data_IF_649221740823
#
_entry.id   IF_649221740823
#
_cell.length_a   1.000
_cell.length_b   1.000
_cell.length_c   1.000
_cell.angle_alpha   90.00
_cell.angle_beta   90.00
_cell.angle_gamma   90.00
#
_symmetry.space_group_name_H-M   'P 1'
#
loop_
_entity.id
_entity.type
_entity.pdbx_description
1 polymer ?
#
# COMPACT_ATOMS: atom_id res chain seq x y z
N UNK A 1 0.14 1.75 17.89
CA UNK A 1 -1.65 2.00 18.25
C UNK A 1 -2.67 1.25 17.41
N UNK A 2 -3.42 1.37 17.82
CA UNK A 2 -4.55 0.18 17.10
C UNK A 2 -6.24 1.24 17.55
N UNK A 3 -6.94 1.69 16.61
CA UNK A 3 -8.12 2.39 17.33
C UNK A 3 -9.24 1.50 17.99
N UNK A 4 -9.01 0.12 17.65
CA UNK A 4 -9.71 -1.04 18.52
C UNK A 4 -9.32 -1.23 19.79
N UNK A 5 -9.93 -0.90 21.25
CA UNK A 5 -9.54 -0.69 22.33
C UNK A 5 -9.12 -2.10 22.77
N UNK A 6 -9.76 -3.55 22.22
CA UNK A 6 -9.53 -5.11 22.71
C UNK A 6 -8.40 -5.45 22.25
N UNK A 7 -7.63 -5.22 20.84
CA UNK A 7 -6.11 -5.27 20.70
C UNK A 7 -5.17 -4.46 22.03
N UNK A 8 -5.70 -3.99 22.44
CA UNK A 8 -4.32 -3.17 23.82
C UNK A 8 -3.04 -2.57 23.13
N UNK A 9 -2.99 -2.03 21.95
CA UNK A 9 -2.29 -0.96 21.54
C UNK A 9 -2.68 0.41 21.76
N UNK A 10 -2.33 1.08 22.42
CA UNK A 10 -2.73 2.25 22.95
C UNK A 10 -1.49 3.52 22.89
N UNK A 11 -0.56 3.52 22.36
CA UNK A 11 0.45 4.33 22.64
C UNK A 11 -0.04 5.68 21.77
N UNK A 12 0.37 6.72 22.54
CA UNK A 12 0.08 8.05 21.74
C UNK A 12 0.84 7.68 20.24
N UNK A 13 0.63 8.04 19.05
CA UNK A 13 1.05 7.78 17.83
C UNK A 13 1.76 9.36 17.57
N UNK A 14 1.88 10.23 18.17
CA UNK A 14 2.00 11.57 18.18
C UNK A 14 3.85 11.69 19.52
N UNK A 15 4.17 10.26 19.78
CA UNK A 15 5.76 9.88 20.01
C UNK A 15 6.52 9.69 19.36
N UNK A 16 5.74 8.86 17.53
CA UNK A 16 6.57 8.98 16.72
C UNK A 16 6.91 9.98 16.00
N UNK A 17 8.23 9.79 15.19
CA UNK A 17 8.57 11.14 14.27
C UNK A 17 8.13 10.47 12.82
N UNK A 18 7.87 9.33 12.47
CA UNK A 18 7.30 8.78 11.16
C UNK A 18 5.87 7.80 11.67
N UNK A 19 5.40 7.99 11.08
CA UNK A 19 3.72 7.09 11.65
C UNK A 19 3.27 6.52 10.13
N UNK A 20 3.79 5.03 10.31
CA UNK A 20 2.93 4.41 9.29
C UNK A 20 1.65 3.80 9.59
N UNK A 21 0.56 4.43 8.40
CA UNK A 21 -1.17 4.17 8.53
C UNK A 21 -1.00 2.91 7.36
N UNK A 22 -1.64 1.68 7.90
CA UNK A 22 -2.47 0.63 7.88
C UNK A 22 -3.82 0.85 8.10
N UNK A 23 -4.99 1.73 7.81
CA UNK A 23 -6.00 1.09 8.53
C UNK A 23 -7.02 0.33 6.84
N UNK A 24 -7.85 -0.52 7.55
CA UNK A 24 -8.82 -0.48 6.09
C UNK A 24 -9.42 0.65 4.82
N UNK A 25 -9.63 0.24 4.14
CA UNK A 25 -10.35 0.80 3.10
C UNK A 25 -11.31 0.12 2.51
N UNK A 26 -12.55 -0.27 3.28
CA UNK A 26 -13.43 -1.00 2.43
C UNK A 26 -13.88 -0.44 1.30
N UNK A 27 -14.96 -0.90 0.02
CA UNK A 27 -15.42 -0.55 -0.52
C UNK A 27 -17.01 0.00 -0.11
N UNK A 28 -17.38 1.27 -0.63
CA UNK A 28 -18.47 2.30 0.01
C UNK A 28 -19.53 1.90 -0.82
N UNK A 29 -20.68 1.97 -0.64
CA UNK A 29 -22.19 1.93 -0.91
C UNK A 29 -22.43 2.18 -2.43
N UNK A 30 -21.23 2.61 -3.18
CA UNK A 30 -20.90 2.87 -4.49
C UNK A 30 -20.08 2.20 -4.98
N UNK A 31 -19.14 1.39 -4.50
CA UNK A 31 -18.06 0.92 -4.87
C UNK A 31 -16.74 1.74 -4.83
N UNK A 32 -16.57 3.24 -4.39
CA UNK A 32 -15.82 3.82 -4.52
C UNK A 32 -15.14 3.26 -2.51
N UNK A 33 -13.92 2.95 -2.42
CA UNK A 33 -12.77 3.06 -0.97
C UNK A 33 -13.61 4.08 0.24
N UNK A 34 -14.16 3.99 0.51
CA UNK A 34 -14.16 4.57 2.16
C UNK A 34 -12.72 4.71 3.22
N UNK A 35 -12.51 6.01 3.02
CA UNK A 35 -11.04 6.35 3.22
C UNK A 35 -11.53 7.07 4.73
N UNK A 36 -12.53 7.42 5.25
CA UNK A 36 -12.61 8.39 6.60
C UNK A 36 -11.85 7.38 7.80
N UNK A 37 -11.64 6.37 7.62
CA UNK A 37 -10.51 5.92 8.37
C UNK A 37 -9.22 6.37 8.71
N UNK A 38 -8.82 6.44 7.05
CA UNK A 38 -7.57 7.25 7.14
C UNK A 38 -7.59 8.65 7.19
N UNK A 39 -8.71 9.22 6.88
CA UNK A 39 -8.97 10.66 7.00
C UNK A 39 -8.43 11.08 8.84
N UNK A 40 -9.28 10.48 9.40
CA UNK A 40 -9.61 10.39 10.98
C UNK A 40 -7.95 10.10 11.78
N UNK A 41 -7.54 9.27 10.96
CA UNK A 41 -6.37 8.76 11.44
C UNK A 41 -5.06 9.68 11.46
N UNK A 42 -4.97 10.37 9.77
CA UNK A 42 -4.55 11.78 9.62
C UNK A 42 -4.76 13.42 10.71
N UNK A 43 -5.89 13.16 10.79
CA UNK A 43 -6.31 14.53 12.00
C UNK A 43 -6.09 14.61 13.23
N UNK A 44 -5.64 12.72 13.59
CA UNK A 44 -5.25 12.70 15.39
C UNK A 44 -3.50 12.68 15.41
N UNK A 45 -3.13 13.34 13.94
CA UNK A 45 -1.84 13.15 14.12
C UNK A 45 -1.61 14.68 14.31
N UNK A 46 -0.42 15.23 15.19
CA UNK A 46 0.62 16.17 15.05
C UNK A 46 1.08 17.05 14.10
N UNK A 47 0.63 18.45 14.25
CA UNK A 47 1.81 19.05 12.88
C UNK A 47 3.21 19.17 13.15
N UNK A 48 3.73 19.28 12.01
CA UNK A 48 5.09 18.45 11.34
C UNK A 48 5.97 17.49 11.44
N UNK A 49 4.50 16.22 12.01
CA UNK A 49 4.99 14.78 11.55
C UNK A 49 4.97 14.53 9.91
N UNK A 50 5.54 13.20 9.97
CA UNK A 50 5.76 12.62 8.36
C UNK A 50 4.65 11.19 8.88
N UNK A 51 3.91 11.62 7.72
CA UNK A 51 3.04 10.13 7.92
C UNK A 51 3.41 9.33 6.43
N UNK A 52 3.42 8.31 6.30
CA UNK A 52 3.49 6.99 4.62
C UNK A 52 2.16 6.25 5.82
N UNK A 53 1.14 6.63 4.43
CA UNK A 53 -0.27 5.82 3.72
C UNK A 53 0.30 4.61 2.91
N UNK A 54 -0.03 3.37 4.13
CA UNK A 54 0.50 1.79 3.24
C UNK A 54 -0.94 1.48 2.96
N UNK A 55 -1.82 1.65 3.63
CA UNK A 55 -3.55 1.75 2.97
C UNK A 55 -3.76 2.13 1.79
N UNK A 56 -4.71 0.91 1.18
CA UNK A 56 -4.65 1.05 -0.38
C UNK A 56 -5.99 2.22 -0.99
N UNK A 57 -5.13 2.99 -1.65
CA UNK A 57 -6.16 4.41 -1.66
C UNK A 57 -6.31 4.59 -3.04
N UNK A 58 -7.23 5.02 -3.75
CA UNK A 58 -7.21 5.60 -5.10
C UNK A 58 -6.14 6.50 -5.54
N UNK A 59 -5.79 6.55 -7.16
CA UNK A 59 -4.89 7.19 -7.04
C UNK A 59 -5.39 9.02 -6.96
N UNK A 60 -4.37 10.13 -6.74
CA UNK A 60 -4.45 11.19 -5.77
C UNK A 60 -4.82 11.56 -4.07
N UNK A 61 -5.20 10.18 -4.13
CA UNK A 61 -5.79 10.63 -2.45
C UNK A 61 -4.75 10.98 -1.66
N UNK A 62 -3.34 10.54 -1.70
CA UNK A 62 -2.69 11.53 -0.87
C UNK A 62 -2.28 12.69 -1.12
N UNK A 63 -2.38 13.53 -2.45
CA UNK A 63 -2.22 14.83 -2.45
C UNK A 63 -3.48 15.64 -2.48
N UNK A 64 -4.62 14.61 -2.22
CA UNK A 64 -5.65 15.51 -1.72
C UNK A 64 -5.78 15.26 0.01
N UNK A 65 -5.39 14.50 0.51
CA UNK A 65 -5.36 14.24 2.34
C UNK A 65 -3.69 15.85 2.52
N UNK A 66 -3.66 16.01 1.38
CA UNK A 66 -1.70 16.69 1.67
C UNK A 66 -2.37 18.27 1.66
N UNK A 67 -3.59 18.55 1.24
CA UNK A 67 -4.00 19.56 0.79
C UNK A 67 -5.37 19.64 2.00
N UNK A 68 -5.47 18.80 2.61
CA UNK A 68 -6.69 19.06 3.71
C UNK A 68 -5.68 19.17 5.31
N UNK A 69 -4.42 18.41 5.09
CA UNK A 69 -3.18 18.30 6.43
C UNK A 69 -2.22 18.98 5.79
N UNK A 70 -2.44 20.46 5.49
CA UNK A 70 -0.78 20.98 5.02
C UNK A 70 0.46 21.37 6.09
N UNK A 71 0.34 21.00 7.07
CA UNK A 71 1.14 20.91 8.26
C UNK A 71 2.12 19.69 8.35
N UNK A 72 1.24 18.32 7.64
CA UNK A 72 2.12 17.05 8.08
C UNK A 72 2.77 16.69 6.46
N UNK A 73 3.70 15.95 6.45
CA UNK A 73 4.60 15.74 5.46
C UNK A 73 3.69 14.29 5.31
N UNK A 74 3.08 13.50 4.11
CA UNK A 74 2.30 12.86 3.49
C UNK A 74 3.31 12.05 2.45
N UNK A 75 3.16 11.14 3.28
CA UNK A 75 3.81 9.75 1.69
C UNK A 75 3.16 8.35 1.37
N UNK A 76 3.23 8.22 0.22
CA UNK A 76 2.49 6.82 -0.07
C UNK A 76 3.38 5.71 0.14
N UNK A 77 3.22 4.76 0.49
CA UNK A 77 4.25 3.11 0.66
C UNK A 77 3.31 2.13 0.39
N UNK A 78 2.87 1.71 -0.51
CA UNK A 78 2.06 0.72 -0.53
C UNK A 78 2.94 -0.33 -0.28
N UNK A 79 2.02 -1.62 -0.43
CA UNK A 79 2.68 -2.80 -0.36
C UNK A 79 2.54 -3.93 -1.27
N UNK A 80 2.84 -4.69 -1.68
CA UNK A 80 2.86 -5.83 -2.79
C UNK A 80 3.14 -7.40 -2.30
N UNK A 81 1.99 -7.98 -1.09
CA UNK A 81 2.16 -8.86 -0.46
C UNK A 81 1.71 -10.16 -1.23
N UNK A 82 1.47 -11.04 -1.02
CA UNK A 82 0.53 -12.13 -1.16
C UNK A 82 0.22 -12.82 0.32
N UNK A 83 -1.02 -12.94 0.05
CA UNK A 83 -1.64 -13.07 1.31
C UNK A 83 -1.27 -14.39 2.16
N UNK A 84 -1.18 -15.50 1.31
CA UNK A 84 -0.61 -16.53 1.31
C UNK A 84 0.99 -16.59 2.00
N UNK A 85 1.84 -16.29 1.52
CA UNK A 85 3.16 -15.74 1.80
C UNK A 85 3.40 -14.15 2.90
N UNK A 86 2.61 -13.27 3.21
CA UNK A 86 2.51 -11.50 3.52
C UNK A 86 4.22 -12.00 4.71
N UNK A 87 4.08 -12.42 5.52
CA UNK A 87 5.18 -12.13 6.46
C UNK A 87 6.35 -12.29 5.62
N UNK A 88 7.01 -13.49 4.66
CA UNK A 88 7.94 -13.56 3.83
C UNK A 88 8.09 -12.46 3.16
N UNK A 89 7.10 -11.91 2.18
CA UNK A 89 7.20 -11.04 1.50
C UNK A 89 7.19 -9.68 2.17
N UNK A 90 6.59 -9.76 3.32
CA UNK A 90 7.40 -8.01 4.03
C UNK A 90 8.90 -8.05 4.58
N UNK A 91 9.00 -9.36 5.11
CA UNK A 91 10.73 -9.45 5.51
C UNK A 91 11.53 -9.32 3.93
N UNK A 92 11.35 -9.72 2.92
CA UNK A 92 12.23 -10.29 1.93
C UNK A 92 11.35 -9.31 0.63
N UNK A 93 10.92 -7.92 0.63
CA UNK A 93 10.04 -7.84 -0.27
C UNK A 93 10.86 -7.51 -1.76
N UNK A 94 10.36 -8.19 -2.63
CA UNK A 94 10.89 -7.63 -4.10
C UNK A 94 10.91 -6.58 -4.35
N UNK A 95 10.07 -5.32 -3.79
CA UNK A 95 10.09 -4.29 -3.95
C UNK A 95 9.37 -3.13 -2.92
N UNK A 96 10.65 -1.77 -2.75
CA UNK A 96 9.96 -1.09 -2.10
C UNK A 96 9.58 0.65 -2.93
N UNK A 97 8.24 1.08 -2.50
CA UNK A 97 8.25 1.89 -3.40
C UNK A 97 7.48 3.28 -2.62
N UNK A 98 8.30 4.28 -2.85
CA UNK A 98 7.76 5.66 -1.66
C UNK A 98 7.30 6.69 -2.48
N UNK A 99 6.45 7.27 -3.06
CA UNK A 99 6.04 7.98 -3.67
C UNK A 99 5.77 9.31 -2.32
N UNK A 100 5.83 10.63 -3.20
CA UNK A 100 5.54 11.77 -2.08
C UNK A 100 5.07 13.18 -2.92
N UNK A 101 4.52 13.88 -2.18
CA UNK A 101 4.21 15.11 -2.05
C UNK A 101 5.30 16.04 -2.61
N UNK A 102 4.99 17.25 -3.26
CA UNK A 102 5.66 18.21 -2.85
C UNK A 102 6.45 18.55 -2.03
N UNK A 103 5.63 18.80 -0.34
CA UNK A 103 6.08 18.86 0.72
C UNK A 103 6.74 17.99 1.60
N UNK A 104 7.01 16.56 0.83
CA UNK A 104 7.02 15.16 1.77
C UNK A 104 8.45 15.18 0.73
N UNK A 105 8.67 15.18 0.15
CA UNK A 105 9.68 15.01 -1.18
C UNK A 105 10.90 14.63 -0.31
N UNK A 106 11.16 15.69 0.81
CA UNK A 106 12.61 14.95 1.49
C UNK A 106 12.51 13.98 2.23
N UNK A 107 11.40 13.65 2.86
CA UNK A 107 11.04 12.27 3.46
C UNK A 107 11.24 11.08 3.05
N UNK A 108 10.87 11.39 1.82
CA UNK A 108 10.98 9.96 0.87
C UNK A 108 12.00 8.92 1.00
N UNK A 109 13.43 9.48 1.28
CA UNK A 109 14.98 8.71 1.01
C UNK A 109 15.12 7.98 2.69
N UNK A 110 14.82 9.24 3.98
CA UNK A 110 14.44 8.97 4.82
C UNK A 110 13.70 7.58 5.43
N UNK A 111 12.67 7.68 4.62
CA UNK A 111 11.11 6.80 5.21
C UNK A 111 12.52 5.46 4.58
N UNK A 112 12.48 5.43 2.79
CA UNK A 112 12.91 3.72 2.35
C UNK A 112 13.89 3.54 2.78
N UNK A 113 14.78 3.90 3.98
CA UNK A 113 15.95 3.66 4.57
C UNK A 113 15.59 2.73 5.83
N UNK A 114 14.31 2.82 6.34
CA UNK A 114 13.92 2.12 7.67
C UNK A 114 12.61 1.08 7.10
N UNK A 115 12.29 1.05 6.00
CA UNK A 115 11.84 -0.07 4.80
C UNK A 115 12.18 -1.08 5.16
N UNK A 116 12.01 -2.62 4.99
CA UNK A 116 12.44 -3.68 4.84
C UNK A 116 13.13 -4.03 3.54
N UNK A 117 14.60 -4.31 4.00
CA UNK A 117 15.18 -4.34 2.45
C UNK A 117 15.94 -6.12 2.58
N UNK A 118 16.25 -6.72 1.30
CA UNK A 118 16.39 -7.97 1.43
C UNK A 118 17.59 -7.79 0.10
N UNK A 119 18.72 -8.72 0.27
CA UNK A 119 19.76 -8.91 -0.59
C UNK A 119 18.93 -9.86 -1.67
N UNK A 120 17.99 -11.23 -1.12
CA UNK A 120 16.91 -11.98 -1.98
C UNK A 120 15.94 -11.55 -1.45
N UNK A 121 15.08 -11.90 -2.38
CA UNK A 121 13.76 -11.39 -2.55
C UNK A 121 12.81 -12.16 -2.21
N UNK A 122 11.51 -12.24 -1.94
CA UNK A 122 10.66 -13.22 -1.78
C UNK A 122 10.30 -12.70 -3.50
N UNK A 123 10.28 -13.90 -4.37
CA UNK A 123 10.08 -15.24 -4.45
C UNK A 123 11.56 -15.82 -4.48
N UNK A 124 12.34 -15.24 -3.96
CA UNK A 124 14.09 -15.69 -4.35
C UNK A 124 14.72 -15.16 -5.56
N UNK A 125 14.23 -13.89 -6.02
CA UNK A 125 14.86 -12.86 -7.25
C UNK A 125 16.23 -12.28 -6.94
N UNK A 126 16.97 -11.56 -7.57
CA UNK A 126 17.58 -10.36 -7.24
C UNK A 126 17.01 -9.79 -6.20
N UNK A 127 17.59 -8.92 -5.38
CA UNK A 127 17.24 -7.80 -3.93
C UNK A 127 16.16 -7.50 -4.40
N UNK A 128 15.79 -6.24 -3.11
CA UNK A 128 14.82 -5.28 -3.39
C UNK A 128 15.03 -4.30 -4.33
N UNK A 129 13.93 -3.86 -5.12
CA UNK A 129 14.12 -2.87 -5.92
C UNK A 129 13.48 -1.48 -5.22
N UNK A 130 14.19 -0.19 -4.87
CA UNK A 130 14.00 0.65 -4.63
C UNK A 130 13.50 1.87 -5.22
N UNK A 131 12.59 2.30 -5.07
CA UNK A 131 11.98 3.46 -6.70
C UNK A 131 11.46 4.69 -5.05
N UNK A 132 11.86 6.05 -5.20
CA UNK A 132 11.25 6.56 -4.59
C UNK A 132 11.41 8.11 -5.56
N UNK A 133 11.38 7.73 -6.94
CA UNK A 133 11.31 8.99 -7.58
C UNK A 133 9.56 9.48 -8.51
N UNK A 134 8.96 8.52 -7.83
CA UNK A 134 7.52 8.61 -7.90
C UNK A 134 6.81 9.82 -7.08
N UNK A 135 6.13 10.82 -7.61
CA UNK A 135 5.07 11.48 -6.89
C UNK A 135 4.04 10.26 -6.39
N UNK A 136 3.25 10.80 -5.11
CA UNK A 136 2.50 9.57 -4.63
C UNK A 136 1.19 9.33 -5.24
N UNK A 137 0.69 10.31 -6.43
CA UNK A 137 -0.05 9.57 -7.21
C UNK A 137 0.14 8.35 -8.33
N UNK A 138 1.41 8.13 -8.61
CA UNK A 138 1.85 7.57 -9.58
C UNK A 138 2.16 6.56 -9.05
N UNK A 139 2.68 6.54 -7.41
CA UNK A 139 2.61 5.49 -6.54
C UNK A 139 1.40 4.43 -6.25
N UNK A 140 0.52 5.26 -5.88
CA UNK A 140 -0.80 4.64 -5.91
C UNK A 140 -1.63 4.14 -7.31
N UNK A 141 -1.10 4.81 -8.25
CA UNK A 141 -1.81 4.04 -9.75
C UNK A 141 -1.13 2.97 -10.00
N UNK A 142 0.06 2.72 -9.55
CA UNK A 142 1.37 1.58 -9.40
C UNK A 142 0.73 0.48 -8.54
N UNK A 143 0.50 0.50 -7.30
CA UNK A 143 -0.44 -0.45 -6.82
C UNK A 143 -1.71 -0.69 -7.41
N UNK A 144 -2.84 -0.24 -8.04
CA UNK A 144 -3.62 -0.11 -8.36
C UNK A 144 -4.20 -1.02 -9.70
N UNK A 145 -2.64 -0.70 -10.52
CA UNK A 145 -1.98 -1.56 -11.81
C UNK A 145 -1.77 -3.00 -11.40
N UNK A 146 -0.82 -2.78 -10.37
CA UNK A 146 -0.65 -4.09 -10.07
C UNK A 146 -1.93 -5.24 -9.61
N UNK A 147 -2.84 -4.70 -8.32
CA UNK A 147 -4.25 -5.36 -8.70
C UNK A 147 -5.13 -5.85 -9.67
N UNK A 148 -5.29 -4.93 -10.45
CA UNK A 148 -5.98 -4.97 -11.42
C UNK A 148 -5.56 -6.17 -12.54
N UNK A 149 -4.18 -5.69 -12.85
CA UNK A 149 -3.57 -7.28 -13.29
C UNK A 149 -3.36 -8.12 -13.18
N UNK A 150 -3.24 -9.03 -12.27
CA UNK A 150 -3.51 -9.77 -10.60
C UNK A 150 -5.16 -10.16 -11.28
N UNK A 151 -5.90 -9.42 -10.94
CA UNK A 151 -7.51 -9.65 -11.17
C UNK A 151 -8.20 -10.53 -12.58
N UNK A 152 -6.93 -9.41 -13.25
CA UNK A 152 -7.32 -9.92 -14.99
C UNK A 152 -6.69 -11.43 -15.24
N UNK A 153 -5.51 -11.43 -14.63
CA UNK A 153 -4.84 -13.28 -14.64
C UNK A 153 -5.74 -13.94 -14.12
N UNK A 154 -6.50 -13.58 -13.27
CA UNK A 154 -7.48 -14.97 -12.56
C UNK A 154 -8.85 -14.97 -13.21
N UNK A 155 -9.66 -13.56 -14.07
CA UNK A 155 -10.85 -13.76 -14.86
C UNK A 155 -10.20 -14.41 -16.21
N UNK A 156 -9.23 -14.50 -16.59
CA UNK A 156 -8.27 -14.89 -18.04
C UNK A 156 -8.45 -16.40 -17.82
N UNK A 157 -7.96 -17.15 -16.64
CA UNK A 157 -7.58 -18.27 -16.24
C UNK A 157 -9.16 -18.85 -15.86
N UNK A 158 -9.92 -18.53 -15.29
CA UNK A 158 -11.67 -19.04 -15.20
C UNK A 158 -11.75 -18.85 -16.63
N UNK A 159 -11.72 -18.85 -17.69
CA UNK A 159 -11.98 -18.40 -18.54
C UNK A 159 -11.65 -19.45 -19.47
N UNK A 160 -10.70 -19.46 -19.62
CA UNK A 160 -9.55 -20.85 -20.30
C UNK A 160 -10.07 -22.25 -19.61
N UNK A 161 -10.78 -22.27 -17.79
CA UNK A 161 -11.11 -23.33 -17.36
C UNK A 161 -12.49 -23.71 -17.91
N UNK A 162 -13.42 -22.51 -18.28
CA UNK A 162 -14.48 -23.00 -18.60
C UNK A 162 -14.64 -23.43 -20.04
N UNK A 163 -13.87 -22.95 -21.09
CA UNK A 163 -13.58 -23.51 -22.38
C UNK A 163 -12.25 -25.18 -22.70
N UNK A 164 -11.86 -24.96 -21.41
CA UNK A 164 -11.41 -26.55 -21.86
C UNK A 164 -12.41 -27.41 -21.12
N UNK A 165 -13.13 -27.24 -19.69
CA UNK A 165 -14.50 -27.64 -19.72
C UNK A 165 -15.28 -28.16 -20.58
N UNK A 166 -15.30 -27.30 -21.46
CA UNK A 166 -16.35 -27.38 -22.74
C UNK A 166 -15.84 -28.59 -24.30
N UNK A 167 -14.46 -28.78 -23.95
CA UNK A 167 -14.17 -29.70 -25.12
C UNK A 167 -13.56 -31.10 -24.87
N UNK A 168 -14.06 -31.70 -25.21
CA UNK A 168 -14.06 -33.46 -25.15
C UNK A 168 -12.22 -33.80 -24.85
N UNK A 169 -11.54 -34.25 -23.95
CA UNK A 169 -10.12 -34.91 -23.84
C UNK A 169 -9.18 -33.58 -23.94
N UNK A 170 -10.00 -32.33 -22.80
CA UNK A 170 -9.10 -31.26 -22.59
C UNK A 170 -8.92 -31.26 -21.14
N UNK A 171 -8.09 -31.43 -20.30
CA UNK A 171 -7.41 -31.54 -19.14
C UNK A 171 -6.98 -29.86 -19.13
N UNK A 172 -7.74 -29.06 -18.01
CA UNK A 172 -7.24 -28.11 -17.38
C UNK A 172 -6.83 -27.75 -16.14
N UNK A 173 -5.37 -27.58 -15.93
CA UNK A 173 -4.56 -28.18 -14.19
C UNK A 173 -3.91 -26.60 -14.03
#
# INVERSE_FOLDING_TARGET
YDADPQKGFRDDINRADIIFICVPTPPGKNGEADLSGLENTLAAIRDGKTAVIKSTAPPGTTERCQKKFPKLKLLFSPEFLTESRAWEDMLRPDRQIVGHTEQSKNQAGPVLTILPQAFFSSPGTLGTYQFIRANATEAELGKYGGNLFAAMKVAYANILADIAGALEGVEYE
#
